data_IF_969218170402
#
_entry.id   IF_969218170402
#
_cell.length_a   1.000
_cell.length_b   1.000
_cell.length_c   1.000
_cell.angle_alpha   90.00
_cell.angle_beta   90.00
_cell.angle_gamma   90.00
#
_symmetry.space_group_name_H-M   'P 1'
#
loop_
_entity.id
_entity.type
_entity.pdbx_description
1 polymer ?
#
# COMPACT_ATOMS: atom_id res chain seq x y z
N UNK A 1 -16.37 -10.64 -7.64
CA UNK A 1 -16.92 -11.74 -7.81
C UNK A 1 -16.78 -12.39 -9.13
N UNK A 2 -16.90 -11.64 -10.72
CA UNK A 2 -16.83 -12.40 -11.83
C UNK A 2 -15.44 -12.96 -11.87
N UNK A 3 -14.33 -11.99 -11.70
CA UNK A 3 -13.07 -12.37 -11.61
C UNK A 3 -12.79 -13.91 -10.96
N UNK A 4 -13.04 -13.85 -10.10
CA UNK A 4 -12.62 -15.19 -8.89
C UNK A 4 -13.78 -15.89 -9.60
N UNK A 5 -14.71 -16.12 -10.38
CA UNK A 5 -15.42 -17.09 -10.92
C UNK A 5 -14.71 -17.47 -12.28
N UNK A 6 -13.87 -16.84 -12.41
CA UNK A 6 -12.70 -17.16 -14.07
C UNK A 6 -12.20 -18.01 -13.31
N UNK A 7 -11.22 -17.40 -12.48
CA UNK A 7 -10.62 -18.13 -11.56
C UNK A 7 -10.32 -19.54 -11.01
N UNK A 8 -11.40 -19.71 -10.78
CA UNK A 8 -12.39 -21.30 -10.04
C UNK A 8 -12.59 -21.81 -11.18
N UNK A 9 -13.20 -21.33 -12.22
CA UNK A 9 -13.66 -22.37 -13.68
C UNK A 9 -12.13 -22.60 -14.49
N UNK A 10 -11.04 -21.93 -14.22
CA UNK A 10 -9.76 -22.17 -15.15
C UNK A 10 -9.17 -23.19 -14.28
N UNK A 11 -9.22 -22.74 -12.58
CA UNK A 11 -8.78 -24.30 -11.85
C UNK A 11 -9.30 -25.35 -11.69
N UNK A 12 -10.74 -25.75 -11.97
CA UNK A 12 -11.68 -26.36 -11.72
C UNK A 12 -12.41 -26.77 -10.28
N UNK A 13 -12.06 -25.54 -9.82
CA UNK A 13 -12.56 -25.59 -8.13
C UNK A 13 -13.77 -24.59 -7.68
N UNK A 14 -14.50 -25.10 -6.60
CA UNK A 14 -15.48 -24.21 -6.29
C UNK A 14 -14.93 -22.65 -6.19
N UNK A 15 -16.22 -21.73 -6.24
CA UNK A 15 -15.64 -20.35 -6.11
C UNK A 15 -15.62 -19.56 -4.60
N UNK A 16 -16.38 -20.73 -3.40
CA UNK A 16 -15.96 -20.48 -2.25
C UNK A 16 -14.87 -20.58 -2.44
N UNK A 17 -13.71 -21.82 -2.47
CA UNK A 17 -12.44 -21.56 -1.93
C UNK A 17 -11.24 -21.08 -2.48
N UNK A 18 -11.78 -20.17 -4.18
CA UNK A 18 -10.99 -19.18 -3.87
C UNK A 18 -11.20 -17.95 -3.06
N UNK A 19 -12.77 -17.59 -2.83
CA UNK A 19 -13.06 -16.16 -1.62
C UNK A 19 -12.68 -16.69 -0.42
N UNK A 20 -12.01 -17.83 -0.51
CA UNK A 20 -11.09 -18.67 1.15
C UNK A 20 -9.74 -17.62 1.20
N UNK A 21 -9.66 -18.09 0.06
CA UNK A 21 -7.61 -18.00 -0.40
C UNK A 21 -7.96 -16.18 -0.33
N UNK A 22 -8.71 -15.52 -1.58
CA UNK A 22 -8.46 -14.07 -0.89
C UNK A 22 -8.91 -13.52 0.13
N UNK A 23 -9.93 -13.70 0.92
CA UNK A 23 -10.06 -13.41 2.06
C UNK A 23 -9.24 -13.53 3.33
N UNK A 24 -8.11 -14.95 3.32
CA UNK A 24 -7.32 -15.42 3.87
C UNK A 24 -6.18 -14.44 3.79
N UNK A 25 -5.56 -13.54 2.68
CA UNK A 25 -4.17 -13.26 2.27
C UNK A 25 -4.45 -11.26 2.16
N UNK A 26 -4.35 -10.68 3.39
CA UNK A 26 -4.17 -9.54 3.31
C UNK A 26 -4.15 -8.54 2.52
N UNK A 27 -3.46 -8.93 1.24
CA UNK A 27 -2.62 -8.25 0.07
C UNK A 27 -3.83 -8.40 -0.97
N UNK A 28 -4.68 -9.13 -0.66
CA UNK A 28 -5.52 -9.83 -2.30
C UNK A 28 -7.26 -9.25 -1.19
N UNK A 29 -7.19 -8.29 -0.29
CA UNK A 29 -8.30 -7.88 -0.15
C UNK A 29 -9.06 -6.68 -1.11
N UNK A 30 -10.38 -6.70 -1.01
CA UNK A 30 -11.18 -6.75 -1.65
C UNK A 30 -11.52 -4.86 -1.86
N UNK A 31 -11.11 -4.34 -0.84
CA UNK A 31 -11.58 -3.08 -0.68
C UNK A 31 -10.71 -1.82 -1.76
N UNK A 32 -11.33 -0.79 -2.23
CA UNK A 32 -11.08 -0.24 -3.27
C UNK A 32 -9.66 0.99 -2.33
N UNK A 33 -8.33 0.35 -3.11
CA UNK A 33 -7.35 1.07 -2.59
C UNK A 33 -6.62 2.10 -3.72
N UNK A 34 -6.95 2.95 -3.13
CA UNK A 34 -6.10 4.58 -4.49
C UNK A 34 -4.88 3.69 -4.84
N UNK A 35 -4.56 4.56 -6.11
CA UNK A 35 -3.06 3.92 -6.96
C UNK A 35 -1.96 3.83 -6.16
N UNK A 36 -1.78 4.58 -5.51
CA UNK A 36 0.10 4.52 -4.44
C UNK A 36 -1.20 3.73 -2.93
N UNK A 37 -0.39 2.81 -2.81
CA UNK A 37 -0.92 1.83 -1.54
C UNK A 37 0.63 2.56 -0.42
N UNK A 38 0.85 3.12 0.81
CA UNK A 38 1.81 3.31 1.37
C UNK A 38 1.75 2.22 2.71
N UNK A 39 2.52 1.08 2.76
CA UNK A 39 2.27 0.65 3.82
C UNK A 39 3.35 0.26 4.71
N UNK A 40 3.22 0.93 5.66
CA UNK A 40 4.33 1.50 6.69
C UNK A 40 4.25 0.03 7.93
N UNK A 41 5.80 -0.83 7.92
CA UNK A 41 6.01 -1.83 8.90
C UNK A 41 5.71 -1.72 9.95
N UNK A 42 4.72 -1.91 10.46
CA UNK A 42 4.11 -2.01 11.89
C UNK A 42 5.07 -2.81 13.10
N UNK A 43 5.77 -4.01 12.58
CA UNK A 43 6.73 -4.45 13.74
C UNK A 43 7.65 -3.53 14.97
N UNK A 44 7.91 -4.44 16.19
CA UNK A 44 8.82 -3.54 17.29
C UNK A 44 10.16 -3.19 16.59
N UNK A 45 10.99 -3.93 15.77
CA UNK A 45 12.14 -3.33 15.55
C UNK A 45 11.89 -1.73 14.93
N UNK A 46 10.71 -1.92 13.70
CA UNK A 46 10.38 -0.11 13.18
C UNK A 46 10.07 0.62 14.69
N UNK A 47 9.42 0.06 15.51
CA UNK A 47 8.60 1.01 16.54
C UNK A 47 10.37 1.71 17.42
N UNK A 48 11.09 0.82 17.55
CA UNK A 48 12.08 1.38 18.25
C UNK A 48 13.24 1.97 17.41
N UNK A 49 13.32 1.69 15.64
CA UNK A 49 13.88 2.64 14.94
C UNK A 49 13.26 3.69 14.73
N UNK A 50 11.75 4.25 15.70
CA UNK A 50 11.41 5.68 15.31
C UNK A 50 10.40 5.71 14.00
N UNK A 51 9.55 4.85 13.91
CA UNK A 51 8.71 4.80 13.18
C UNK A 51 7.16 5.79 13.28
N UNK A 52 7.40 5.96 14.56
CA UNK A 52 6.21 7.05 14.97
C UNK A 52 5.90 8.03 14.28
N UNK A 53 7.51 8.95 13.99
CA UNK A 53 7.64 10.40 13.54
C UNK A 53 7.31 10.26 12.23
N UNK A 54 7.60 8.71 11.15
CA UNK A 54 7.52 8.62 9.96
C UNK A 54 5.41 8.49 9.81
N UNK A 55 5.05 7.68 10.75
CA UNK A 55 3.42 7.47 10.52
C UNK A 55 3.20 8.52 10.38
N UNK A 56 3.30 9.84 11.53
CA UNK A 56 2.76 11.26 11.70
C UNK A 56 2.47 12.23 10.45
N UNK A 57 4.02 12.07 9.73
CA UNK A 57 4.30 12.77 8.72
C UNK A 57 3.40 12.05 7.60
N UNK A 58 2.93 10.90 7.41
CA UNK A 58 2.73 10.27 6.37
C UNK A 58 0.97 10.30 6.80
N UNK A 59 0.68 10.72 7.95
CA UNK A 59 -0.92 11.39 7.95
C UNK A 59 -1.16 12.93 8.08
N UNK A 60 -0.04 13.14 8.43
CA UNK A 60 -0.35 15.07 8.03
C UNK A 60 -0.07 15.57 6.30
N UNK A 61 0.92 14.91 5.69
CA UNK A 61 0.92 15.11 4.34
C UNK A 61 0.59 14.35 3.48
N UNK A 62 -0.79 13.24 3.73
CA UNK A 62 -1.77 12.88 3.09
C UNK A 62 -2.87 13.29 3.10
N UNK A 63 -3.19 14.05 4.83
CA UNK A 63 -4.83 14.18 5.33
C UNK A 63 -5.01 13.09 5.76
N UNK A 64 -4.23 11.62 5.50
CA UNK A 64 -5.85 10.66 5.93
C UNK A 64 -4.84 9.49 6.79
N UNK A 65 -5.59 8.83 7.53
CA UNK A 65 -5.44 8.05 8.86
C UNK A 65 -4.96 6.35 8.08
N UNK A 66 -4.45 5.92 8.64
CA UNK A 66 -3.79 4.22 8.24
C UNK A 66 -5.77 3.76 8.51
N UNK A 67 -5.32 2.83 7.36
CA UNK A 67 -6.47 2.26 6.80
C UNK A 67 -7.73 3.10 5.91
N UNK A 68 -7.12 4.22 5.76
CA UNK A 68 -7.96 4.93 5.38
C UNK A 68 -7.03 5.52 3.65
N UNK A 69 -8.34 5.50 2.42
CA UNK A 69 -7.93 6.08 1.29
C UNK A 69 -8.23 7.46 0.75
N UNK A 70 -7.41 7.91 0.28
CA UNK A 70 -7.91 9.70 0.08
C UNK A 70 -9.21 9.46 -0.82
N UNK A 71 -10.08 10.53 -0.61
CA UNK A 71 -11.41 10.84 -1.50
C UNK A 71 -11.03 10.93 -2.76
N UNK A 72 -9.87 11.35 -2.95
CA UNK A 72 -9.87 11.10 -4.97
C UNK A 72 -8.73 10.16 -5.28
N UNK A 73 -8.83 9.39 -4.50
CA UNK A 73 -8.48 7.73 -5.40
C UNK A 73 -7.42 7.43 -5.44
N UNK A 74 -6.34 8.81 -4.95
CA UNK A 74 -4.89 8.64 -5.09
C UNK A 74 -3.86 7.89 -4.37
N UNK A 75 -4.44 8.00 -3.07
CA UNK A 75 -3.26 7.17 -2.02
C UNK A 75 -4.49 6.61 -0.93
N UNK A 76 -3.85 5.68 -0.67
CA UNK A 76 -3.78 5.24 0.48
C UNK A 76 -2.77 4.63 1.22
N UNK A 77 -3.39 4.67 3.04
CA UNK A 77 -2.41 4.62 4.26
C UNK A 77 -2.51 3.22 4.83
N UNK A 78 -1.42 2.61 4.72
CA UNK A 78 -2.13 1.10 5.37
C UNK A 78 -0.86 0.53 6.34
N UNK A 79 -0.82 -0.20 7.29
CA UNK A 79 0.04 -0.81 8.37
C UNK A 79 0.40 -2.15 7.22
N UNK A 80 1.65 -2.57 7.14
CA UNK A 80 2.09 -3.67 6.91
C UNK A 80 2.85 -4.50 8.20
N UNK A 81 2.49 -5.79 7.79
CA UNK A 81 3.46 -6.58 8.51
C UNK A 81 4.88 -6.52 8.50
N UNK A 82 5.60 -7.25 8.94
CA UNK A 82 7.41 -7.40 8.94
C UNK A 82 7.34 -7.17 7.08
N UNK A 83 8.36 -6.32 6.70
CA UNK A 83 8.82 -6.44 5.30
C UNK A 83 10.18 -7.11 4.86
N UNK A 84 11.21 -7.47 6.34
CA UNK A 84 12.14 -8.24 6.13
C UNK A 84 13.50 -6.82 6.04
N UNK A 85 13.46 -5.76 6.41
CA UNK A 85 14.43 -4.83 6.38
C UNK A 85 14.48 -4.58 7.88
N UNK A 86 14.57 -5.62 8.80
CA UNK A 86 14.56 -5.01 10.73
C UNK A 86 15.49 -3.91 10.73
N UNK A 87 16.88 -4.60 10.06
CA UNK A 87 18.23 -4.05 10.45
C UNK A 87 18.03 -2.58 9.57
N UNK A 88 17.23 -2.37 8.75
CA UNK A 88 17.45 -0.76 8.07
C UNK A 88 15.93 -0.28 8.30
N UNK A 89 15.27 -0.82 9.43
CA UNK A 89 13.83 0.31 9.61
C UNK A 89 13.88 1.96 10.22
N UNK A 90 13.34 2.51 9.93
CA UNK A 90 11.88 2.46 9.70
C UNK A 90 11.82 2.24 7.95
N UNK A 91 11.04 0.90 7.97
CA UNK A 91 10.66 -0.10 5.98
C UNK A 91 9.18 0.57 6.02
N UNK A 92 9.34 1.18 4.64
CA UNK A 92 8.02 1.57 4.23
C UNK A 92 7.84 1.13 2.39
N UNK A 93 6.79 0.58 2.06
CA UNK A 93 6.11 0.11 1.25
C UNK A 93 5.41 0.60 0.04
N UNK A 94 5.97 1.17 -0.89
CA UNK A 94 4.82 2.15 -1.63
C UNK A 94 4.68 0.99 -3.16
N UNK A 95 3.47 0.97 -3.24
CA UNK A 95 2.94 -0.52 -3.76
C UNK A 95 4.03 -1.25 -3.93
N UNK A 96 4.65 -1.68 -5.00
CA UNK A 96 6.10 -2.68 -5.21
C UNK A 96 7.20 -2.43 -5.18
N UNK A 97 7.90 -0.84 -4.10
CA UNK A 97 9.00 -0.31 -4.12
C UNK A 97 9.22 -0.14 -2.58
N UNK A 98 10.44 -0.66 -2.21
CA UNK A 98 10.71 -0.57 -0.49
C UNK A 98 11.54 1.00 -0.34
N UNK A 99 11.23 1.40 0.63
CA UNK A 99 12.26 2.10 0.89
C UNK A 99 13.08 2.05 2.20
N UNK A 100 13.69 2.38 2.95
CA UNK A 100 14.37 1.97 4.21
C UNK A 100 14.89 3.13 4.71
N UNK A 101 15.49 2.78 6.10
CA UNK A 101 15.57 3.86 7.18
C UNK A 101 14.86 5.71 6.80
N UNK A 102 13.92 5.04 6.41
CA UNK A 102 12.91 6.39 6.04
C UNK A 102 12.85 7.16 7.35
N UNK A 103 13.03 8.37 7.04
CA UNK A 103 12.97 9.62 7.76
C UNK A 103 11.74 10.32 7.41
N UNK A 104 11.03 11.33 8.59
CA UNK A 104 9.69 12.00 7.92
C UNK A 104 10.43 13.11 6.93
N UNK A 105 11.45 13.57 6.89
CA UNK A 105 11.93 14.35 5.79
C UNK A 105 11.68 13.74 4.32
N UNK A 106 12.16 12.50 4.18
CA UNK A 106 11.94 12.04 3.11
C UNK A 106 10.74 11.44 2.74
N UNK A 107 9.57 11.16 3.56
CA UNK A 107 8.16 11.18 3.18
C UNK A 107 7.88 12.18 2.34
N UNK A 108 8.00 13.47 2.56
CA UNK A 108 7.63 14.36 1.28
C UNK A 108 7.97 14.23 -0.19
N UNK A 109 9.24 13.89 -0.13
CA UNK A 109 10.28 13.73 -1.76
C UNK A 109 9.11 12.15 -2.11
N UNK A 110 9.20 11.08 -1.33
CA UNK A 110 8.75 10.12 -1.46
C UNK A 110 7.40 10.10 -2.51
N UNK A 111 6.41 11.09 -1.50
CA UNK A 111 4.71 11.40 -1.81
C UNK A 111 5.39 12.36 -3.28
N UNK A 112 6.29 13.27 -3.30
CA UNK A 112 5.75 14.44 -4.66
C UNK A 112 6.52 13.26 -5.74
N UNK A 113 7.43 12.04 -5.62
CA UNK A 113 7.60 11.11 -6.75
C UNK A 113 6.58 10.48 -7.19
N UNK A 114 5.89 10.17 -6.36
CA UNK A 114 4.46 9.52 -6.30
C UNK A 114 3.27 10.35 -7.58
N UNK A 115 3.13 11.70 -6.82
CA UNK A 115 2.61 12.69 -7.75
C UNK A 115 2.85 13.09 -8.90
N UNK A 116 4.15 12.98 -9.15
CA UNK A 116 4.91 13.65 -10.49
C UNK A 116 4.79 12.03 -11.53
N UNK A 117 5.00 10.96 -10.69
CA UNK A 117 4.43 9.63 -11.95
C UNK A 117 3.13 9.47 -12.02
N UNK A 118 2.04 9.94 -11.15
CA UNK A 118 0.80 10.38 -11.40
C UNK A 118 0.20 11.12 -12.72
N UNK A 119 0.93 12.39 -12.90
CA UNK A 119 1.40 13.25 -13.75
C UNK A 119 1.59 12.56 -15.21
N UNK A 120 2.29 12.08 -15.11
CA UNK A 120 2.62 11.21 -16.46
C UNK A 120 2.09 10.17 -16.83
N UNK A 121 1.62 9.39 -15.82
CA UNK A 121 0.68 8.53 -16.33
C UNK A 121 -1.10 8.70 -16.83
N UNK A 122 -1.29 9.97 -15.94
CA UNK A 122 -2.71 10.10 -16.40
C UNK A 122 -2.83 10.50 -17.63
N UNK A 123 -2.01 10.79 -18.58
CA UNK A 123 -1.91 11.01 -20.37
C UNK A 123 -1.98 10.48 -20.93
N UNK A 124 -2.00 8.43 -20.47
CA UNK A 124 -1.87 7.65 -20.88
C UNK A 124 -3.25 6.93 -20.76
N UNK A 125 -4.37 6.97 -19.81
CA UNK A 125 -5.70 7.07 -19.28
C UNK A 125 -6.26 7.32 -19.86
N UNK A 126 -6.40 8.48 -20.87
CA UNK A 126 -7.26 8.96 -21.87
C UNK A 126 -7.56 8.58 -23.18
N UNK A 127 -6.84 7.47 -23.64
CA UNK A 127 -6.58 7.32 -25.44
C UNK A 127 -7.00 5.41 -25.10
N UNK A 128 -7.80 4.96 -23.95
CA UNK A 128 -8.09 3.77 -24.37
C UNK A 128 -9.73 3.50 -24.28
#
# INVERSE_FOLDING_TARGET
DFEMQVVADELGIHPSEVYGVVSFYAFLRQESRGRFVFRLCQTISCDLAGKARVARQLENDLGIRFGETSPDGRFSLAWASCLGMCDQGPALLVNDRVYTRVTPEQVHEIIDECKRTFGAHARQAVHA
#
